data_IF_273959889194
#
_entry.id   IF_273959889194
#
_cell.length_a   1.000
_cell.length_b   1.000
_cell.length_c   1.000
_cell.angle_alpha   90.00
_cell.angle_beta   90.00
_cell.angle_gamma   90.00
#
_symmetry.space_group_name_H-M   'P 1'
#
loop_
_entity.id
_entity.type
_entity.pdbx_description
1 polymer ?
#
# COMPACT_ATOMS: atom_id res chain seq x y z
N UNK A 1 -12.87 32.53 8.63
CA UNK A 1 -12.61 31.47 7.33
C UNK A 1 -11.61 30.16 8.36
N UNK A 2 -12.79 29.28 8.97
CA UNK A 2 -12.26 28.23 9.38
C UNK A 2 -11.68 27.29 8.46
N UNK A 3 -10.49 27.29 9.13
CA UNK A 3 -9.80 26.06 8.36
C UNK A 3 -9.04 25.20 9.75
N UNK A 4 -10.21 24.07 10.27
CA UNK A 4 -9.85 23.49 11.01
C UNK A 4 -9.41 22.06 10.45
N UNK A 5 -8.06 21.67 10.03
CA UNK A 5 -7.82 20.37 9.76
C UNK A 5 -7.19 19.82 10.80
N UNK A 6 -8.23 19.38 11.36
CA UNK A 6 -7.76 18.17 11.88
C UNK A 6 -6.90 17.07 11.16
N UNK A 7 -5.34 17.67 12.17
CA UNK A 7 -4.32 16.75 11.78
C UNK A 7 -3.67 15.25 12.62
N UNK A 8 -5.42 14.44 12.53
CA UNK A 8 -5.07 13.31 12.90
C UNK A 8 -4.45 12.43 12.18
N UNK A 9 -3.14 12.24 12.18
CA UNK A 9 -1.98 11.78 11.65
C UNK A 9 -2.02 10.74 10.38
N UNK A 10 -2.86 11.19 9.50
CA UNK A 10 -3.17 10.53 8.48
C UNK A 10 -2.34 9.25 7.88
N UNK A 11 -2.05 7.79 8.80
CA UNK A 11 -0.97 7.02 7.78
C UNK A 11 -1.53 6.96 6.29
N UNK A 12 -0.11 7.32 5.75
CA UNK A 12 -0.72 7.15 3.99
C UNK A 12 -0.47 5.90 3.75
N UNK A 13 -1.64 5.41 3.28
CA UNK A 13 -1.95 4.21 2.19
C UNK A 13 -1.04 3.66 0.71
N UNK A 14 -1.09 3.07 0.66
CA UNK A 14 -0.54 2.10 -0.43
C UNK A 14 -0.85 0.94 -1.00
N UNK A 15 -1.51 1.18 -1.97
CA UNK A 15 -2.34 -0.31 -2.99
C UNK A 15 -1.25 -0.43 -3.86
N UNK A 16 -1.04 -2.03 -3.84
CA UNK A 16 -0.54 -2.78 -4.91
C UNK A 16 -1.45 -3.56 -5.74
N UNK A 17 -1.56 -3.20 -7.07
CA UNK A 17 -2.59 -3.96 -7.92
C UNK A 17 -1.15 -5.09 -8.92
N UNK A 18 -0.89 -5.94 -8.80
CA UNK A 18 -0.69 -6.89 -9.51
C UNK A 18 -0.66 -7.10 -10.34
N UNK A 19 -0.19 -7.09 -12.14
CA UNK A 19 -0.76 -7.72 -13.01
C UNK A 19 -0.60 -9.58 -13.25
N UNK A 20 -1.37 -10.25 -13.67
CA UNK A 20 -1.57 -11.68 -13.18
C UNK A 20 -0.85 -12.47 -13.83
N UNK A 21 1.02 -12.17 -13.84
CA UNK A 21 1.82 -13.06 -14.08
C UNK A 21 2.92 -13.74 -12.76
N UNK A 22 2.57 -14.58 -12.14
CA UNK A 22 3.16 -15.28 -11.04
C UNK A 22 5.01 -14.75 -10.97
N UNK A 23 5.29 -14.68 -11.71
CA UNK A 23 6.95 -14.18 -11.78
C UNK A 23 6.78 -12.55 -11.15
N UNK A 24 5.60 -12.02 -11.34
CA UNK A 24 5.28 -10.37 -10.95
C UNK A 24 5.20 -10.29 -9.12
N UNK A 25 4.15 -11.45 -9.18
CA UNK A 25 3.54 -11.24 -7.55
C UNK A 25 4.43 -11.12 -6.58
N UNK A 26 6.19 -12.29 -6.42
CA UNK A 26 6.83 -11.90 -5.61
C UNK A 26 7.80 -10.58 -5.30
N UNK A 27 8.36 -9.95 -6.72
CA UNK A 27 8.94 -8.70 -6.32
C UNK A 27 8.28 -7.68 -5.66
N UNK A 28 6.50 -7.46 -6.29
CA UNK A 28 5.78 -6.63 -5.74
C UNK A 28 5.27 -6.89 -4.26
N UNK A 29 5.55 -7.97 -3.74
CA UNK A 29 5.41 -8.21 -2.14
C UNK A 29 6.47 -8.10 -1.39
N UNK A 30 7.69 -8.27 -1.96
CA UNK A 30 9.14 -7.90 -1.28
C UNK A 30 8.89 -6.14 -1.26
N UNK A 31 8.21 -5.62 -2.03
CA UNK A 31 8.06 -3.42 -2.43
C UNK A 31 7.07 -4.06 -1.02
N UNK A 32 6.14 -4.27 -1.10
CA UNK A 32 4.99 -3.51 -0.07
C UNK A 32 5.39 -4.00 1.27
N UNK A 33 6.25 -5.04 1.55
CA UNK A 33 6.69 -5.54 2.50
C UNK A 33 7.87 -4.01 3.19
N UNK A 34 8.56 -3.93 2.23
CA UNK A 34 9.24 -2.26 2.69
C UNK A 34 8.36 -1.13 2.99
N UNK A 35 7.75 -1.05 2.23
CA UNK A 35 6.87 0.33 2.37
C UNK A 35 6.16 -0.01 3.62
N UNK A 36 5.97 -1.27 4.03
CA UNK A 36 5.17 -1.30 5.32
C UNK A 36 5.83 -1.17 7.02
N UNK A 37 7.24 -1.93 6.64
CA UNK A 37 8.48 -1.32 7.43
C UNK A 37 8.21 0.46 7.73
N UNK A 38 8.51 0.99 6.94
CA UNK A 38 8.28 2.46 6.89
C UNK A 38 6.81 2.94 7.35
N UNK A 39 6.75 2.35 7.85
CA UNK A 39 4.98 2.77 8.95
C UNK A 39 3.71 3.08 7.86
N UNK A 40 3.82 2.80 6.29
CA UNK A 40 2.91 2.82 5.47
C UNK A 40 1.49 1.63 6.05
N UNK A 41 0.28 1.77 5.76
CA UNK A 41 -0.26 1.13 5.60
C UNK A 41 -0.26 0.16 3.82
N UNK A 42 -0.13 -0.77 4.09
CA UNK A 42 -0.02 -1.55 2.76
C UNK A 42 -1.33 -2.39 2.41
N UNK A 43 -1.47 -2.26 1.24
CA UNK A 43 -2.73 -3.45 1.10
C UNK A 43 -1.97 -4.02 -0.51
N UNK A 44 -2.45 -5.38 -0.70
CA UNK A 44 -2.01 -6.26 -2.03
C UNK A 44 -3.42 -6.40 -2.70
N UNK A 45 -3.76 -6.38 -3.78
CA UNK A 45 -5.29 -6.87 -4.08
C UNK A 45 -4.67 -7.76 -5.06
N UNK A 46 -4.74 -9.35 -4.82
CA UNK A 46 -4.57 -10.30 -5.59
C UNK A 46 -5.10 -10.83 -6.20
N UNK A 47 -5.56 -10.78 -7.82
CA UNK A 47 -6.90 -10.92 -8.18
C UNK A 47 -6.73 -12.66 -7.90
N UNK A 48 -7.71 -13.33 -7.56
CA UNK A 48 -8.21 -14.51 -8.02
C UNK A 48 -8.66 -15.10 -9.58
N UNK A 49 -7.61 -16.00 -10.07
CA UNK A 49 -7.53 -16.71 -11.32
C UNK A 49 -8.93 -17.57 -11.17
#
# INVERSE_FOLDING_TARGET
MAMEQNEETAMPHVVFIPYAMTSHITPLVHIARLFALHGLKVTIIAPQH
#
